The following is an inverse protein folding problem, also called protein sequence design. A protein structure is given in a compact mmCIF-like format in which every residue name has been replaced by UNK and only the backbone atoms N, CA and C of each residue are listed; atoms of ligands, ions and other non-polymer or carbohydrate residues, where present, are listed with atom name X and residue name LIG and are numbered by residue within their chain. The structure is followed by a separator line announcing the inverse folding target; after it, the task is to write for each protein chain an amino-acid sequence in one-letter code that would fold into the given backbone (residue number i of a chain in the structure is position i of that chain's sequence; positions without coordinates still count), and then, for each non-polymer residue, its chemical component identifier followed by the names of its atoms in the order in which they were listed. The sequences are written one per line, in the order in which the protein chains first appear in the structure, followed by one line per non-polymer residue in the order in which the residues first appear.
data_IF_864901587526
#
_entry.id   IF_864901587526
#
_cell.length_a   1.000
_cell.length_b   1.000
_cell.length_c   1.000
_cell.angle_alpha   90.00
_cell.angle_beta   90.00
_cell.angle_gamma   90.00
#
_symmetry.space_group_name_H-M   'P 1'
#
loop_
_entity.id
_entity.type
_entity.pdbx_description
1 polymer ?
#
# COMPACT_ATOMS: atom_id res chain seq x y z
N UNK A 1 12.24 6.73 -0.65
CA UNK A 1 10.94 6.53 -1.81
C UNK A 1 11.86 6.30 -3.33
N UNK A 2 12.56 7.51 -3.66
CA UNK A 2 13.50 7.11 -4.88
C UNK A 2 14.21 5.82 -5.10
N UNK A 3 14.93 5.51 -4.21
CA UNK A 3 15.13 3.75 -3.81
C UNK A 3 14.06 2.52 -4.26
N UNK A 4 13.03 2.67 -3.52
CA UNK A 4 11.51 1.96 -4.15
C UNK A 4 11.10 2.17 -5.54
N UNK A 5 11.01 3.48 -5.96
CA UNK A 5 11.19 4.09 -6.94
C UNK A 5 11.89 3.17 -7.96
N UNK A 6 13.14 3.19 -7.85
CA UNK A 6 13.75 2.63 -8.91
C UNK A 6 14.24 1.05 -8.80
N UNK A 7 13.88 0.29 -7.69
CA UNK A 7 13.31 -0.68 -7.38
C UNK A 7 12.41 -1.62 -8.10
N UNK A 8 11.34 -0.78 -8.11
CA UNK A 8 9.75 -0.71 -9.29
C UNK A 8 10.44 -0.57 -10.88
N UNK A 9 11.44 0.21 -10.68
CA UNK A 9 11.53 -0.08 -12.47
C UNK A 9 12.54 -0.82 -12.45
N UNK A 10 13.55 -1.33 -11.72
CA UNK A 10 14.38 -2.29 -12.50
C UNK A 10 13.84 -3.85 -12.26
N UNK A 11 12.38 -3.87 -10.96
CA UNK A 11 11.80 -5.19 -11.63
C UNK A 11 10.94 -5.32 -13.07
N UNK A 12 10.44 -4.19 -13.22
CA UNK A 12 9.66 -4.29 -14.12
C UNK A 12 10.64 -4.34 -15.54
N UNK A 13 11.82 -3.31 -15.62
CA UNK A 13 12.63 -3.58 -16.67
C UNK A 13 13.24 -4.77 -16.90
N UNK A 14 14.09 -5.27 -16.08
CA UNK A 14 14.86 -6.62 -16.17
C UNK A 14 14.55 -7.95 -16.88
N UNK A 15 13.17 -7.74 -16.23
CA UNK A 15 12.33 -9.12 -17.04
C UNK A 15 11.87 -9.17 -18.25
N UNK A 16 11.70 -7.92 -18.59
CA UNK A 16 11.05 -7.35 -19.99
C UNK A 16 12.43 -7.18 -20.63
N UNK A 17 13.13 -7.32 -20.91
CA UNK A 17 14.60 -7.52 -21.36
C UNK A 17 14.55 -8.58 -22.23
N UNK A 18 14.72 -8.16 -23.61
CA UNK A 18 14.19 -9.27 -24.62
C UNK A 18 15.45 -9.79 -24.88
N UNK A 19 15.48 -11.34 -25.57
CA UNK A 19 16.95 -12.35 -26.55
C UNK A 19 17.77 -11.24 -27.31
N UNK A 20 16.88 -10.08 -27.58
CA UNK A 20 17.31 -9.46 -28.82
C UNK A 20 18.77 -8.82 -28.57
N UNK A 21 19.73 -8.65 -29.36
CA UNK A 21 20.60 -8.19 -28.71
C UNK A 21 21.28 -6.80 -29.79
N UNK A 22 21.65 -5.92 -29.74
CA UNK A 22 22.06 -5.03 -30.76
C UNK A 22 23.51 -4.51 -30.50
N UNK A 23 24.10 -4.78 -31.32
CA UNK A 23 25.94 -4.33 -30.89
C UNK A 23 25.93 -3.12 -30.96
N UNK A 24 26.09 -2.30 -29.63
CA UNK A 24 26.98 -0.79 -30.23
C UNK A 24 27.95 -0.13 -31.48
N UNK A 25 27.46 0.90 -31.71
CA UNK A 25 28.72 0.57 -32.72
C UNK A 25 29.89 1.48 -32.20
N UNK A 26 31.14 0.71 -32.59
CA UNK A 26 32.44 1.01 -32.46
C UNK A 26 32.84 -0.05 -30.95
N UNK A 27 31.83 -0.42 -30.52
CA UNK A 27 32.36 -1.39 -29.33
C UNK A 27 32.00 -2.97 -29.27
N UNK A 28 32.23 -3.73 -28.54
CA UNK A 28 32.04 -5.16 -28.30
C UNK A 28 30.76 -5.66 -27.37
N UNK A 29 30.47 -4.15 -27.15
CA UNK A 29 29.11 -4.50 -25.86
C UNK A 29 27.70 -4.95 -26.66
N UNK A 30 26.83 -5.85 -26.25
CA UNK A 30 25.61 -6.24 -26.95
C UNK A 30 24.90 -5.33 -26.04
N UNK A 31 23.61 -4.60 -26.09
CA UNK A 31 22.81 -4.35 -25.36
C UNK A 31 21.83 -4.89 -25.73
N UNK A 32 20.67 -5.78 -24.24
CA UNK A 32 19.80 -6.48 -24.63
C UNK A 32 18.57 -5.24 -25.15
N UNK A 33 17.49 -5.25 -25.98
CA UNK A 33 16.83 -4.73 -26.46
C UNK A 33 15.48 -4.43 -25.79
N UNK A 34 14.71 -3.70 -24.87
CA UNK A 34 13.35 -3.81 -24.34
C UNK A 34 12.53 -4.69 -24.81
N UNK A 35 11.65 -5.94 -24.46
CA UNK A 35 10.68 -6.21 -25.23
C UNK A 35 10.65 -7.00 -27.08
N UNK A 36 12.24 -7.35 -27.19
CA UNK A 36 12.96 -7.87 -28.52
C UNK A 36 13.30 -8.77 -28.30
N UNK A 37 12.60 -9.75 -29.57
CA UNK A 37 12.77 -11.00 -29.19
C UNK A 37 12.04 -12.24 -28.82
N UNK A 38 12.00 -13.48 -29.04
CA UNK A 38 10.97 -13.79 -28.92
C UNK A 38 10.96 -14.59 -27.47
N UNK A 39 12.03 -14.64 -26.90
CA UNK A 39 12.63 -14.99 -25.47
C UNK A 39 13.11 -13.77 -24.21
N UNK A 40 12.73 -14.05 -22.88
CA UNK A 40 13.37 -13.31 -21.93
C UNK A 40 14.43 -14.45 -21.41
N UNK A 41 15.71 -14.05 -21.65
CA UNK A 41 17.00 -14.54 -21.08
C UNK A 41 17.31 -14.53 -19.99
N UNK A 42 17.04 -12.60 -19.20
CA UNK A 42 17.19 -12.75 -18.04
C UNK A 42 16.70 -13.63 -17.16
N UNK A 43 15.27 -13.44 -17.42
CA UNK A 43 14.03 -14.54 -16.77
C UNK A 43 14.11 -15.52 -16.23
N UNK A 44 15.17 -16.30 -16.50
CA UNK A 44 15.17 -18.13 -16.18
C UNK A 44 15.45 -18.31 -14.47
N UNK A 45 15.50 -17.38 -14.16
CA UNK A 45 15.81 -17.62 -12.66
C UNK A 45 14.94 -17.07 -11.70
N UNK A 46 13.42 -17.66 -11.38
CA UNK A 46 12.41 -16.92 -10.54
C UNK A 46 12.60 -16.55 -9.17
N UNK A 47 14.32 -16.43 -8.95
CA UNK A 47 14.05 -16.25 -7.67
C UNK A 47 14.56 -14.62 -7.78
N UNK A 48 14.81 -14.07 -8.92
CA UNK A 48 15.54 -12.51 -9.13
C UNK A 48 14.97 -11.70 -9.15
N UNK A 49 13.56 -11.44 -8.92
CA UNK A 49 12.75 -10.34 -8.78
C UNK A 49 12.40 -10.22 -7.23
N UNK A 50 12.16 -11.30 -6.39
CA UNK A 50 12.74 -11.39 -5.05
C UNK A 50 14.01 -11.23 -4.65
N UNK A 51 14.75 -11.22 -5.22
CA UNK A 51 16.41 -11.07 -4.51
C UNK A 51 16.08 -9.39 -4.83
N UNK A 52 15.80 -8.90 -6.25
CA UNK A 52 15.88 -7.45 -6.63
C UNK A 52 15.14 -6.56 -5.32
N UNK A 53 13.74 -7.27 -4.83
CA UNK A 53 12.68 -6.40 -4.07
C UNK A 53 13.45 -6.37 -2.58
N UNK A 54 14.28 -7.25 -2.21
CA UNK A 54 14.93 -7.34 -1.06
C UNK A 54 16.04 -6.57 -1.11
N UNK A 55 17.02 -6.50 -2.01
CA UNK A 55 18.21 -5.53 -2.01
C UNK A 55 17.20 -4.11 -2.01
N UNK A 56 16.22 -3.70 -2.30
CA UNK A 56 15.91 -2.14 -2.54
C UNK A 56 15.25 -2.03 -1.45
N UNK A 57 13.93 -3.14 -0.93
CA UNK A 57 13.68 -2.52 0.42
C UNK A 57 14.65 -2.77 1.49
N UNK A 58 15.96 -3.45 1.68
CA UNK A 58 16.61 -3.45 2.66
C UNK A 58 17.49 -2.22 2.45
N UNK A 59 17.39 -2.06 1.37
CA UNK A 59 18.43 -0.41 1.12
C UNK A 59 17.57 1.15 1.78
N UNK A 60 15.92 0.90 1.50
CA UNK A 60 15.33 1.61 1.87
C UNK A 60 15.12 1.92 3.55
N UNK A 61 15.00 1.10 4.24
CA UNK A 61 15.22 0.28 5.86
C UNK A 61 16.42 1.07 5.74
N UNK A 62 17.44 0.64 5.29
CA UNK A 62 18.97 1.15 6.05
C UNK A 62 18.84 2.95 5.73
N UNK A 63 18.26 3.36 4.75
CA UNK A 63 18.39 4.75 4.46
C UNK A 63 17.26 5.80 5.36
N UNK A 64 16.22 4.97 5.69
CA UNK A 64 15.76 5.69 6.36
C UNK A 64 15.72 5.41 7.79
N UNK A 65 16.12 4.60 8.17
CA UNK A 65 16.87 4.64 9.47
C UNK A 65 18.48 5.76 9.95
N UNK A 66 19.02 5.97 8.46
CA UNK A 66 20.06 6.81 8.83
C UNK A 66 19.10 8.15 9.08
N UNK A 67 18.31 8.38 8.32
CA UNK A 67 17.64 9.63 7.94
C UNK A 67 16.93 10.06 9.76
N UNK A 68 16.48 9.14 10.51
CA UNK A 68 16.10 8.53 11.82
C UNK A 68 16.74 9.20 12.83
N UNK A 69 18.10 8.73 12.45
CA UNK A 69 18.88 8.30 13.25
C UNK A 69 19.66 10.60 13.09
N UNK A 70 20.04 10.51 11.81
CA UNK A 70 20.68 12.10 11.79
C UNK A 70 19.67 13.22 11.87
N UNK A 71 18.58 13.23 12.64
CA UNK A 71 17.73 14.19 12.43
C UNK A 71 17.59 14.82 11.30
N UNK A 72 17.68 14.57 9.99
CA UNK A 72 17.68 15.07 8.84
C UNK A 72 15.79 15.36 8.37
N UNK A 73 15.77 17.34 8.23
CA UNK A 73 14.05 17.28 8.03
C UNK A 73 14.59 18.01 6.64
N UNK A 74 13.53 18.10 5.91
CA UNK A 74 13.35 18.77 4.64
C UNK A 74 11.45 18.90 4.11
N UNK A 75 11.48 20.15 3.32
CA UNK A 75 10.78 19.86 2.52
C UNK A 75 10.71 19.79 1.34
N UNK A 76 9.37 19.51 0.58
CA UNK A 76 9.36 18.75 -0.97
C UNK A 76 8.26 19.17 -1.42
N UNK A 77 8.34 20.72 -1.71
CA UNK A 77 7.02 21.17 -2.02
C UNK A 77 6.64 21.67 -0.59
N UNK A 78 5.11 22.18 -1.00
CA UNK A 78 4.12 22.45 0.01
C UNK A 78 3.06 21.06 0.10
N UNK A 79 3.31 19.85 0.05
CA UNK A 79 2.99 18.29 0.23
C UNK A 79 3.66 17.09 0.41
N UNK A 80 4.94 17.18 0.88
CA UNK A 80 5.71 16.18 1.46
C UNK A 80 6.53 17.29 2.20
N UNK A 81 6.59 16.57 4.03
CA UNK A 81 7.57 17.14 5.13
C UNK A 81 8.08 15.87 5.49
N UNK A 82 9.71 15.90 5.69
CA UNK A 82 10.16 15.00 5.88
C UNK A 82 11.05 15.21 7.40
N UNK A 83 10.63 14.46 8.36
CA UNK A 83 10.70 14.14 9.78
C UNK A 83 10.77 13.44 10.46
N UNK A 84 11.40 13.14 11.82
CA UNK A 84 11.98 12.18 12.36
C UNK A 84 10.50 11.16 12.66
N UNK A 85 9.18 11.69 12.84
CA UNK A 85 8.02 10.96 12.67
C UNK A 85 7.41 10.07 11.69
N UNK A 86 7.68 10.56 10.02
CA UNK A 86 7.30 10.21 8.64
C UNK A 86 8.54 9.27 8.76
N UNK A 87 9.89 9.70 9.08
CA UNK A 87 10.72 8.82 8.92
C UNK A 87 10.61 7.11 9.82
N UNK A 88 10.30 7.33 10.92
CA UNK A 88 10.42 6.30 12.06
C UNK A 88 9.06 5.27 11.34
N UNK A 89 7.75 6.06 10.87
CA UNK A 89 6.76 5.04 9.77
C UNK A 89 7.68 4.71 9.01
N UNK A 90 8.53 5.64 7.88
CA UNK A 90 8.80 4.40 6.89
C UNK A 90 9.54 3.37 6.84
N UNK A 91 10.45 3.46 8.06
CA UNK A 91 11.18 2.42 8.52
C UNK A 91 9.79 1.15 9.10
N UNK A 92 9.01 1.42 9.88
CA UNK A 92 8.35 0.56 10.00
C UNK A 92 7.55 -0.14 8.93
N UNK A 93 7.28 0.51 7.97
CA UNK A 93 6.70 0.27 6.82
C UNK A 93 7.43 -0.73 6.35
N UNK A 94 8.71 -0.04 5.22
CA UNK A 94 9.43 -0.72 4.69
C UNK A 94 9.76 -2.07 5.48
N UNK A 95 10.21 -1.85 6.57
CA UNK A 95 10.70 -3.33 7.15
C UNK A 95 9.44 -4.49 7.15
N UNK A 96 7.96 -4.14 7.68
CA UNK A 96 7.30 -5.18 7.68
C UNK A 96 6.98 -5.78 5.94
N UNK A 97 7.15 -4.84 5.02
CA UNK A 97 7.28 -4.91 3.48
C UNK A 97 8.50 -6.35 3.00
N UNK A 98 9.91 -5.73 3.79
CA UNK A 98 10.89 -6.66 3.99
C UNK A 98 10.81 -7.91 4.50
N UNK A 99 9.60 -8.57 5.78
CA UNK A 99 9.31 -9.21 6.18
C UNK A 99 8.82 -10.29 5.76
N UNK A 100 7.89 -10.05 4.56
CA UNK A 100 7.12 -9.65 3.42
C UNK A 100 7.82 -10.85 2.31
N UNK A 101 8.83 -9.87 2.19
CA UNK A 101 9.45 -10.32 0.85
C UNK A 101 10.65 -11.64 1.33
N UNK A 102 11.13 -11.45 2.54
CA UNK A 102 11.52 -12.54 3.27
C UNK A 102 10.63 -13.82 3.16
N UNK A 103 9.44 -13.94 3.97
CA UNK A 103 8.99 -14.78 3.97
C UNK A 103 8.63 -15.41 2.96
N UNK A 104 8.08 -14.71 1.27
CA UNK A 104 8.23 -15.36 0.32
C UNK A 104 9.37 -15.89 -1.13
N UNK A 105 10.28 -15.89 -0.39
CA UNK A 105 11.74 -15.71 -1.16
C UNK A 105 12.06 -17.11 -1.73
N UNK A 106 11.17 -18.40 -1.00
CA UNK A 106 11.35 -19.96 -1.52
C UNK A 106 10.05 -20.17 -2.30
N UNK A 107 8.96 -19.46 -2.67
CA UNK A 107 7.84 -19.83 -3.03
C UNK A 107 6.65 -18.71 -2.68
N UNK A 108 6.16 -18.48 -3.66
CA UNK A 108 4.59 -17.30 -3.55
C UNK A 108 4.14 -18.16 -3.13
N UNK A 109 3.17 -17.03 -1.73
CA UNK A 109 2.34 -17.79 -0.90
C UNK A 109 1.64 -18.88 -1.52
N UNK A 110 1.84 -20.16 -0.75
CA UNK A 110 0.51 -21.19 -1.19
C UNK A 110 -1.13 -21.12 -1.19
N UNK A 111 -1.49 -21.48 -1.68
CA UNK A 111 -3.33 -21.02 -1.61
C UNK A 111 -3.71 -22.32 -0.73
N UNK A 112 -4.35 -21.25 0.70
CA UNK A 112 -4.99 -22.16 1.77
C UNK A 112 -5.95 -22.70 1.20
N UNK A 113 -6.75 -22.70 0.18
CA UNK A 113 -7.93 -23.41 0.12
C UNK A 113 -7.17 -24.90 -1.49
N UNK A 114 -5.48 -25.32 -1.15
CA UNK A 114 -5.37 -26.32 -2.38
C UNK A 114 -5.49 -27.45 -1.30
N UNK A 115 -6.70 -27.89 -1.64
CA UNK A 115 -7.14 -29.12 -0.73
C UNK A 115 -6.34 -30.61 -1.39
N UNK A 116 -5.80 -31.19 0.01
CA UNK A 116 -4.36 -32.34 -0.53
C UNK A 116 -5.03 -33.15 -1.47
N UNK A 117 -4.76 -33.44 -2.21
CA UNK A 117 -4.76 -34.13 -3.61
C UNK A 117 -5.16 -35.48 -3.46
N UNK A 118 -6.39 -36.26 -3.68
CA UNK A 118 -6.90 -37.10 -3.30
C UNK A 118 -6.92 -38.53 -4.09
N UNK A 119 -6.11 -38.14 -5.55
CA UNK A 119 -5.48 -39.28 -6.08
C UNK A 119 -3.94 -39.34 -6.76
N UNK A 120 -3.42 -40.38 -6.84
CA UNK A 120 -2.31 -40.59 -7.52
C UNK A 120 -1.64 -39.55 -9.11
N UNK A 121 -2.50 -39.33 -9.78
CA UNK A 121 -2.66 -38.71 -11.20
C UNK A 121 -2.48 -37.09 -10.57
N UNK A 122 -2.69 -36.63 -9.27
CA UNK A 122 -2.78 -35.61 -8.94
C UNK A 122 -1.32 -35.08 -8.67
N UNK A 123 -0.08 -35.50 -8.37
CA UNK A 123 1.29 -35.14 -8.21
C UNK A 123 1.89 -34.63 -9.28
N UNK A 124 1.43 -34.62 -10.42
CA UNK A 124 2.13 -34.51 -11.89
C UNK A 124 1.02 -32.74 -11.65
N UNK A 125 -0.18 -33.08 -11.88
CA UNK A 125 -0.96 -31.80 -11.63
C UNK A 125 -0.57 -30.51 -10.45
N UNK A 126 -0.30 -31.18 -9.49
CA UNK A 126 0.44 -30.87 -8.35
C UNK A 126 1.98 -30.11 -8.80
N UNK A 127 2.21 -30.86 -9.10
CA UNK A 127 3.93 -30.20 -9.74
C UNK A 127 4.03 -29.15 -10.42
N UNK A 128 2.62 -29.30 -11.31
CA UNK A 128 2.62 -28.29 -12.97
C UNK A 128 1.99 -26.94 -11.92
N UNK A 129 1.08 -27.30 -11.44
CA UNK A 129 0.29 -26.06 -10.61
C UNK A 129 1.91 -25.40 -9.75
N UNK A 130 2.53 -26.28 -8.89
CA UNK A 130 3.44 -25.44 -8.25
C UNK A 130 4.61 -24.63 -9.35
N UNK A 131 4.70 -25.21 -10.54
CA UNK A 131 5.82 -25.17 -11.30
C UNK A 131 5.14 -23.91 -11.96
N UNK A 132 3.88 -23.19 -12.15
CA UNK A 132 3.08 -21.81 -11.94
C UNK A 132 3.52 -20.78 -11.59
N UNK A 133 3.42 -21.47 -10.05
CA UNK A 133 3.82 -21.04 -9.07
C UNK A 133 4.89 -19.99 -8.92
N UNK A 134 5.95 -20.33 -9.09
CA UNK A 134 7.32 -20.32 -9.75
C UNK A 134 7.54 -19.62 -11.07
N UNK A 135 6.79 -19.28 -11.87
CA UNK A 135 6.31 -18.72 -13.18
C UNK A 135 6.83 -17.34 -12.67
N UNK A 136 8.57 -17.00 -12.89
CA UNK A 136 9.23 -15.73 -13.02
C UNK A 136 7.89 -14.30 -13.12
N UNK A 137 7.27 -14.64 -14.12
CA UNK A 137 6.24 -13.64 -14.32
C UNK A 137 5.72 -13.41 -12.91
N UNK A 138 4.73 -14.07 -12.37
CA UNK A 138 3.73 -13.65 -11.43
C UNK A 138 4.90 -13.19 -10.24
N UNK A 139 6.28 -14.01 -10.03
CA UNK A 139 7.04 -13.40 -8.91
C UNK A 139 7.28 -11.89 -9.68
N UNK A 140 7.11 -11.56 -10.53
CA UNK A 140 7.08 -9.79 -11.09
C UNK A 140 5.99 -9.21 -10.62
N UNK A 141 5.11 -9.78 -10.92
CA UNK A 141 3.63 -9.22 -10.81
C UNK A 141 3.57 -9.11 -9.03
N UNK A 142 3.88 -9.69 -8.03
CA UNK A 142 3.82 -9.96 -6.87
C UNK A 142 4.58 -8.61 -6.03
N UNK A 143 5.69 -9.00 -6.68
CA UNK A 143 6.89 -8.05 -5.81
C UNK A 143 7.06 -6.60 -6.26
N UNK A 144 6.23 -5.64 -7.87
CA UNK A 144 5.84 -4.88 -8.17
C UNK A 144 4.85 -4.37 -7.06
N UNK A 145 3.56 -5.07 -7.26
CA UNK A 145 2.60 -4.50 -6.15
C UNK A 145 2.86 -4.32 -4.35
N UNK A 146 3.98 -5.13 -3.96
CA UNK A 146 4.66 -5.14 -2.95
C UNK A 146 5.73 -3.87 -2.39
N UNK A 147 6.03 -3.00 -3.68
CA UNK A 147 6.67 -2.27 -3.72
C UNK A 147 6.05 -1.22 -3.91
N UNK A 148 5.10 -1.25 -5.18
CA UNK A 148 3.75 -0.16 -4.80
C UNK A 148 3.51 0.36 -3.50
N UNK A 149 3.04 -1.20 -3.00
CA UNK A 149 2.40 -0.59 -1.50
C UNK A 149 3.43 0.26 -0.41
N UNK A 150 4.23 -0.38 -0.82
CA UNK A 150 5.12 0.10 -0.03
C UNK A 150 5.78 1.75 -0.11
N UNK A 151 5.82 1.95 -1.27
CA UNK A 151 5.85 3.43 -1.83
C UNK A 151 5.11 4.62 -1.54
N UNK A 152 3.57 3.96 -1.65
CA UNK A 152 2.24 4.97 -0.89
C UNK A 152 2.25 4.75 0.33
N UNK A 153 2.72 3.73 0.69
CA UNK A 153 2.50 3.85 2.68
C UNK A 153 3.93 5.09 3.17
N UNK A 154 4.64 5.05 2.33
CA UNK A 154 6.06 5.98 3.04
C UNK A 154 5.88 7.17 2.35
N UNK A 155 5.10 7.54 1.21
CA UNK A 155 4.93 9.30 0.82
C UNK A 155 4.10 9.42 1.72
N UNK A 156 2.62 8.53 2.05
CA UNK A 156 1.47 8.80 2.94
C UNK A 156 1.52 9.77 4.39
N UNK A 157 3.06 8.59 4.82
CA UNK A 157 3.79 9.02 6.11
C UNK A 157 3.97 10.48 6.17
N UNK A 158 4.66 11.13 5.08
CA UNK A 158 5.23 12.61 4.90
C UNK A 158 4.26 13.39 4.13
N UNK A 159 3.28 13.11 4.40
CA UNK A 159 2.20 13.80 3.31
C UNK A 159 1.78 15.05 4.41
N UNK A 160 2.11 16.82 3.86
CA UNK A 160 1.45 17.74 4.43
C UNK A 160 -0.16 18.19 3.99
N UNK A 161 -0.20 17.63 2.96
CA UNK A 161 -1.86 17.84 1.96
C UNK A 161 -2.62 16.73 2.13
N UNK A 162 -4.30 17.10 2.25
CA UNK A 162 -4.95 15.80 2.41
C UNK A 162 -5.45 14.85 1.04
N UNK A 163 -4.96 15.48 0.23
CA UNK A 163 -5.20 15.32 -1.45
C UNK A 163 -3.95 14.33 -1.61
N UNK A 164 -2.79 14.76 -1.45
CA UNK A 164 -1.45 13.80 -1.58
C UNK A 164 -1.86 12.69 -0.18
N UNK A 165 -1.63 13.15 0.57
CA UNK A 165 -2.10 11.86 1.73
C UNK A 165 -3.17 10.70 1.39
N UNK A 166 -4.40 11.37 0.71
CA UNK A 166 -5.56 10.54 -0.26
C UNK A 166 -5.02 9.23 -1.10
N UNK A 167 -4.20 9.58 -2.43
CA UNK A 167 -3.64 9.88 -3.54
C UNK A 167 -2.55 8.28 -3.02
N UNK A 168 -1.80 8.75 -2.13
CA UNK A 168 -0.62 7.81 -1.52
C UNK A 168 -1.32 6.42 -0.74
N UNK A 169 -2.84 7.09 -0.40
CA UNK A 169 -2.95 6.05 0.90
C UNK A 169 -4.14 5.13 -0.03
N UNK A 170 -4.46 5.61 -1.20
CA UNK A 170 -4.95 4.64 -2.48
C UNK A 170 -4.07 3.92 -3.14
N UNK A 171 -3.00 4.55 -3.35
CA UNK A 171 -1.92 3.96 -4.37
C UNK A 171 -1.48 2.50 -3.80
N UNK A 172 -1.30 2.36 -2.22
CA UNK A 172 -1.05 1.18 -1.03
C UNK A 172 -2.08 0.34 -0.81
N UNK A 173 -3.19 1.11 -1.05
CA UNK A 173 -5.01 0.40 -0.95
C UNK A 173 -4.84 -0.86 -2.41
N UNK A 174 -5.41 -0.20 -3.34
CA UNK A 174 -4.72 -0.54 -4.58
C UNK A 174 -4.26 -2.04 -4.67
N UNK A 175 -2.84 -1.85 -4.32
CA UNK A 175 -2.10 -2.93 -4.55
C UNK A 175 -2.33 -3.81 -3.43
N UNK A 176 -2.63 -3.50 -2.24
CA UNK A 176 -3.41 -4.56 -1.36
C UNK A 176 -4.36 -5.17 -2.24
N UNK A 177 -5.71 -4.27 -2.58
CA UNK A 177 -7.11 -5.44 -2.95
C UNK A 177 -6.01 -6.41 -3.75
N UNK A 178 -5.28 -6.52 -5.09
CA UNK A 178 -4.61 -7.20 -6.03
C UNK A 178 -4.24 -8.22 -5.00
N UNK A 179 -3.06 -7.63 -4.24
CA UNK A 179 -2.39 -8.75 -3.17
C UNK A 179 -3.29 -9.68 -2.52
N UNK A 180 -4.81 -9.31 -2.00
CA UNK A 180 -5.55 -10.39 -1.51
C UNK A 180 -5.58 -11.55 -2.90
N UNK A 181 -6.28 -10.93 -3.70
CA UNK A 181 -7.03 -11.82 -4.97
C UNK A 181 -5.99 -12.38 -5.53
N UNK A 182 -4.71 -12.12 -5.10
CA UNK A 182 -3.32 -13.07 -6.20
C UNK A 182 -3.31 -14.19 -6.82
N UNK A 183 -3.96 -14.77 -5.66
CA UNK A 183 -4.44 -16.35 -6.39
C UNK A 183 -5.51 -16.42 -6.83
N UNK A 184 -5.62 -16.04 -7.81
CA UNK A 184 -6.83 -16.38 -9.01
C UNK A 184 -7.16 -17.70 -8.89
N UNK A 185 -6.68 -18.41 -8.86
CA UNK A 185 -7.06 -19.93 -9.01
C UNK A 185 -7.82 -20.67 -7.79
N UNK A 186 -7.78 -19.79 -6.21
CA UNK A 186 -8.38 -19.96 -5.50
C UNK A 186 -9.75 -19.19 -5.24
N UNK A 187 -10.88 -19.81 -5.75
CA UNK A 187 -12.40 -19.49 -5.40
C UNK A 187 -12.65 -18.09 -4.19
N UNK A 188 -12.19 -19.03 -3.21
CA UNK A 188 -11.79 -17.78 -1.54
C UNK A 188 -10.79 -16.81 -2.23
N UNK A 189 -9.75 -16.80 -2.38
CA UNK A 189 -8.96 -15.84 -3.08
C UNK A 189 -9.68 -14.48 -3.76
N UNK A 190 -10.13 -15.13 -4.83
CA UNK A 190 -10.85 -14.15 -5.83
C UNK A 190 -12.27 -13.47 -5.14
N UNK A 191 -13.05 -14.07 -4.36
CA UNK A 191 -13.96 -13.86 -3.85
C UNK A 191 -13.36 -12.75 -2.77
N UNK A 192 -12.64 -13.15 -1.66
CA UNK A 192 -12.22 -12.05 -0.97
C UNK A 192 -11.70 -10.11 -1.29
N UNK A 193 -10.40 -10.56 -2.36
CA UNK A 193 -9.87 -9.73 -3.25
C UNK A 193 -11.22 -9.38 -3.81
N UNK A 194 -12.61 -9.41 -4.59
CA UNK A 194 -13.26 -9.30 -5.19
C UNK A 194 -14.43 -8.07 -3.93
N UNK A 195 -14.43 -8.76 -2.56
CA UNK A 195 -15.26 -7.86 -1.73
C UNK A 195 -14.06 -7.09 -0.85
N UNK A 196 -13.55 -7.09 -0.62
CA UNK A 196 -12.20 -6.34 -0.33
C UNK A 196 -12.48 -4.77 -1.14
N UNK A 197 -12.07 -5.53 -2.31
CA UNK A 197 -11.66 -4.46 -3.58
C UNK A 197 -13.37 -3.23 -3.91
N UNK A 198 -14.31 -3.71 -3.91
CA UNK A 198 -15.31 -2.95 -3.49
C UNK A 198 -16.11 -2.55 -2.65
N UNK A 199 -16.00 -2.84 -1.37
CA UNK A 199 -16.06 -2.53 -0.33
C UNK A 199 -15.05 -1.15 -0.36
N UNK A 200 -13.94 -1.29 -0.21
CA UNK A 200 -12.54 -0.52 0.05
C UNK A 200 -13.05 1.18 -1.28
N UNK A 201 -13.19 0.83 -2.47
CA UNK A 201 -13.78 1.25 -3.37
C UNK A 201 -14.95 2.15 -3.02
N UNK A 202 -16.01 1.78 -2.18
CA UNK A 202 -17.27 2.75 -1.88
C UNK A 202 -16.92 3.82 -0.84
N UNK A 203 -15.81 3.26 -0.07
CA UNK A 203 -15.18 3.80 1.44
C UNK A 203 -14.53 4.76 1.05
N UNK A 204 -13.71 4.91 -0.51
CA UNK A 204 -12.84 5.43 -1.01
C UNK A 204 -13.53 6.86 -1.73
N UNK A 205 -14.62 6.12 -2.44
CA UNK A 205 -15.54 7.35 -2.98
C UNK A 205 -16.08 8.45 -1.88
N UNK A 206 -16.80 7.73 -0.74
CA UNK A 206 -16.86 8.79 0.31
C UNK A 206 -16.34 9.41 0.86
N UNK A 207 -14.64 9.00 1.42
CA UNK A 207 -13.72 9.81 1.41
C UNK A 207 -12.78 11.24 0.44
N UNK A 208 -13.21 10.65 -1.26
CA UNK A 208 -12.85 11.80 -2.50
C UNK A 208 -14.33 12.89 -2.09
N UNK A 209 -15.97 12.58 -1.83
CA UNK A 209 -16.12 13.24 -1.80
C UNK A 209 -16.43 14.18 -0.26
N UNK A 210 -15.82 13.37 0.62
CA UNK A 210 -15.97 14.58 1.55
C UNK A 210 -14.43 15.50 1.74
N UNK A 211 -13.54 14.96 0.91
CA UNK A 211 -12.36 15.71 0.62
C UNK A 211 -13.16 16.81 -0.44
N UNK A 212 -13.70 16.65 -1.46
CA UNK A 212 -14.50 17.75 -2.23
C UNK A 212 -15.40 18.54 -1.33
N UNK A 213 -16.08 18.41 -0.53
CA UNK A 213 -16.36 19.21 0.43
C UNK A 213 -15.29 20.20 1.47
N UNK A 214 -14.95 19.31 2.06
CA UNK A 214 -13.40 20.51 2.44
C UNK A 214 -12.78 21.40 1.85
N UNK A 215 -12.62 21.16 0.67
CA UNK A 215 -11.79 21.65 -0.43
C UNK A 215 -13.22 23.40 -0.86
N UNK A 216 -14.39 23.00 -1.00
CA UNK A 216 -15.73 24.01 -1.06
C UNK A 216 -15.53 25.04 0.08
N UNK A 217 -15.32 24.57 0.82
CA UNK A 217 -15.08 25.13 2.78
C UNK A 217 -13.99 26.02 2.34
N UNK A 218 -13.02 25.65 2.62
CA UNK A 218 -11.48 26.28 2.87
C UNK A 218 -10.91 27.06 1.13
N UNK A 219 -10.72 25.92 0.31
CA UNK A 219 -10.17 26.86 -0.57
C UNK A 219 -9.07 25.73 -0.83
N UNK A 220 -8.65 25.43 0.10
CA UNK A 220 -6.85 24.51 0.56
C UNK A 220 -7.21 23.38 1.29
N UNK A 221 -6.35 22.58 0.69
CA UNK A 221 -6.19 21.14 1.36
C UNK A 221 -5.29 20.54 2.17
N UNK A 222 -4.36 21.64 2.34
CA UNK A 222 -3.47 21.34 3.61
C UNK A 222 -3.91 21.48 4.80
N UNK A 223 -3.19 20.16 4.96
CA UNK A 223 -3.74 20.11 6.65
C UNK A 223 -3.47 21.44 7.78
N UNK A 224 -2.55 21.96 8.02
CA UNK A 224 -2.56 23.15 8.80
C UNK A 224 -3.28 24.37 8.35
N UNK A 225 -3.78 24.29 6.73
CA UNK A 225 -4.34 25.33 6.53
C UNK A 225 -6.07 25.12 6.97
N UNK A 226 -6.41 23.89 6.87
CA UNK A 226 -7.86 23.23 7.54
C UNK A 226 -7.77 23.30 8.66
N UNK A 227 -6.87 22.55 9.57
CA UNK A 227 -7.04 23.38 11.03
C UNK A 227 -6.89 25.06 11.75
N UNK A 228 -6.32 25.57 10.70
CA UNK A 228 -6.41 27.01 11.28
C UNK A 228 -8.07 27.75 10.99
N UNK A 229 -8.25 27.48 9.64
CA UNK A 229 -9.56 27.70 9.19
C UNK A 229 -10.73 26.74 10.18
N UNK A 230 -10.72 25.86 10.85
CA UNK A 230 -11.78 25.15 11.57
C UNK A 230 -11.29 25.85 12.78
N UNK A 231 -10.18 26.71 13.61
CA UNK A 231 -9.92 27.59 14.53
C UNK A 231 -10.58 28.67 14.58
N UNK A 232 -10.74 29.05 13.63
CA UNK A 232 -11.80 30.46 13.42
C UNK A 232 -12.71 30.09 13.18
N UNK A 233 -13.62 29.19 13.02
CA UNK A 233 -14.90 29.14 12.94
C UNK A 233 -15.61 29.39 14.12
N UNK A 234 -16.84 30.10 14.15
CA UNK A 234 -17.60 30.62 14.96
C UNK A 234 -18.59 29.37 15.78
N UNK A 235 -18.81 29.04 14.09
CA UNK A 235 -20.18 27.48 14.14
C UNK A 235 -19.75 26.99 13.04
N UNK A 236 -19.93 25.55 13.79
CA UNK A 236 -19.62 24.66 12.75
C UNK A 236 -20.45 24.60 11.43
N UNK A 237 -19.53 24.48 10.60
CA UNK A 237 -19.72 25.05 9.20
C UNK A 237 -20.73 23.65 8.69
N UNK A 238 -21.91 22.97 7.89
CA UNK A 238 -22.29 22.20 7.38
C UNK A 238 -21.74 21.32 6.20
N UNK A 239 -20.86 21.73 5.39
CA UNK A 239 -19.86 21.44 4.79
C UNK A 239 -18.46 20.75 5.48
N UNK A 240 -17.77 21.57 6.37
CA UNK A 240 -16.94 21.31 6.83
C UNK A 240 -17.29 19.46 8.00
N UNK A 241 -18.06 20.05 8.56
CA UNK A 241 -18.65 18.93 9.17
C UNK A 241 -19.08 17.11 8.37
N UNK A 242 -19.71 17.48 7.19
CA UNK A 242 -20.59 16.64 6.62
C UNK A 242 -18.91 16.04 5.78
N UNK A 243 -18.09 16.74 5.52
CA UNK A 243 -16.84 16.44 4.49
C UNK A 243 -16.13 15.61 5.67
N UNK A 244 -15.88 16.15 6.54
CA UNK A 244 -14.68 15.22 7.61
C UNK A 244 -15.30 14.09 8.07
N UNK A 245 -16.67 13.92 8.53
CA UNK A 245 -17.74 12.94 8.69
C UNK A 245 -17.80 11.75 7.64
N UNK A 246 -17.24 12.21 6.54
CA UNK A 246 -17.53 11.00 5.02
C UNK A 246 -15.57 11.02 5.10
N UNK A 247 -15.06 11.36 5.69
CA UNK A 247 -13.51 11.30 5.90
C UNK A 247 -13.12 10.40 6.91
N UNK A 248 -14.07 10.27 7.97
CA UNK A 248 -13.72 8.90 8.85
C UNK A 248 -14.62 8.27 8.57
N UNK A 249 -15.44 7.76 7.50
CA UNK A 249 -15.87 6.58 6.38
C UNK A 249 -14.74 5.75 6.41
N UNK A 250 -14.04 7.08 5.23
CA UNK A 250 -13.07 6.00 4.69
C UNK A 250 -11.60 5.37 5.51
N UNK A 251 -11.42 6.24 6.17
CA UNK A 251 -10.32 5.82 7.28
C UNK A 251 -11.14 4.90 8.36
N UNK A 252 -12.23 5.02 8.60
CA UNK A 252 -13.12 3.90 9.64
C UNK A 252 -12.54 2.45 8.43
N UNK A 253 -12.55 2.47 7.46
CA UNK A 253 -12.83 1.13 6.71
C UNK A 253 -10.92 0.92 6.48
N UNK A 254 -10.32 1.25 6.42
CA UNK A 254 -8.74 1.25 6.74
C UNK A 254 -8.31 1.05 8.08
N UNK A 255 -8.48 1.57 9.20
CA UNK A 255 -8.04 1.16 9.88
C UNK A 255 -9.13 -0.11 10.57
N UNK A 256 -10.54 -0.49 10.36
CA UNK A 256 -11.55 -1.98 10.26
C UNK A 256 -12.35 -1.19 11.10
N UNK A 257 -12.45 0.19 11.52
CA UNK A 257 -13.45 0.10 12.74
C UNK A 257 -14.75 -0.09 12.15
N UNK A 258 -15.83 -0.45 13.34
CA UNK A 258 -17.02 -1.24 13.29
C UNK A 258 -18.02 0.75 12.73
N UNK A 259 -18.92 0.66 11.54
CA UNK A 259 -18.98 -0.25 11.53
C UNK A 259 -18.58 -0.90 10.00
N UNK A 260 -17.68 -0.04 9.47
CA UNK A 260 -16.85 -0.04 8.14
C UNK A 260 -15.97 -1.56 8.12
N UNK A 261 -15.66 -2.56 8.99
CA UNK A 261 -14.86 -3.54 8.91
C UNK A 261 -15.44 -4.71 8.26
N UNK A 262 -16.65 -4.46 7.56
CA UNK A 262 -16.98 -6.04 7.28
C UNK A 262 -16.52 -6.83 6.55
N UNK A 263 -15.90 -6.00 5.35
CA UNK A 263 -14.77 -6.66 4.03
C UNK A 263 -13.23 -7.17 5.06
N UNK A 264 -12.76 -7.02 5.69
CA UNK A 264 -11.26 -7.31 6.42
C UNK A 264 -11.77 -8.92 7.03
N UNK A 265 -12.54 -9.17 7.64
CA UNK A 265 -12.02 -10.82 7.70
C UNK A 265 -12.15 -11.99 6.42
N UNK A 266 -12.96 -11.40 5.44
CA UNK A 266 -12.86 -11.93 4.40
C UNK A 266 -11.43 -11.68 3.59
N UNK A 267 -10.90 -10.65 3.82
CA UNK A 267 -9.71 -10.25 3.13
C UNK A 267 -8.08 -10.80 3.85
N UNK A 268 -8.91 -10.98 5.08
CA UNK A 268 -7.61 -11.82 6.07
C UNK A 268 -7.74 -13.67 5.75
N UNK A 269 -9.22 -13.64 5.37
CA UNK A 269 -9.00 -15.74 5.65
C UNK A 269 -9.02 -16.05 3.84
N UNK A 270 -9.03 -15.22 2.88
CA UNK A 270 -8.62 -15.23 1.56
C UNK A 270 -7.28 -15.25 1.12
N UNK A 271 -6.32 -14.33 1.98
CA UNK A 271 -5.28 -13.83 0.95
C UNK A 271 -4.35 -14.91 2.31
N UNK A 272 -3.27 -15.06 1.42
CA UNK A 272 -2.13 -15.59 1.62
C UNK A 272 -1.39 -15.39 3.00
N UNK A 273 -1.02 -15.96 3.94
CA UNK A 273 -0.44 -15.42 5.66
C UNK A 273 0.81 -14.38 5.38
N UNK A 274 2.02 -14.31 4.34
CA UNK A 274 2.44 -13.26 4.29
C UNK A 274 1.65 -11.82 4.13
N UNK A 275 0.84 -11.94 3.01
CA UNK A 275 -0.19 -10.82 2.58
C UNK A 275 -1.20 -10.25 3.99
N UNK A 276 -1.84 -11.37 4.43
CA UNK A 276 -2.43 -11.15 5.55
C UNK A 276 -1.85 -10.66 6.94
N UNK A 277 -0.70 -11.05 7.01
CA UNK A 277 0.43 -10.03 7.92
C UNK A 277 0.85 -9.07 7.60
N UNK A 278 0.84 -8.38 6.22
CA UNK A 278 1.04 -6.98 5.77
C UNK A 278 -0.04 -6.03 6.00
N UNK A 279 -1.41 -6.77 5.22
CA UNK A 279 -3.04 -6.04 5.85
C UNK A 279 -2.92 -6.09 7.77
N UNK A 280 -2.63 -6.45 8.45
CA UNK A 280 -2.88 -6.72 9.90
C UNK A 280 -1.73 -5.63 10.86
N UNK A 281 -1.02 -5.61 10.08
CA UNK A 281 0.21 -4.34 10.61
C UNK A 281 0.47 -3.12 9.85
N UNK A 282 1.50 -3.10 8.52
CA UNK A 282 1.42 -2.00 7.77
C UNK A 282 0.66 -1.37 7.50
N UNK A 283 -0.45 -2.21 6.74
CA UNK A 283 -1.86 -1.62 6.33
C UNK A 283 -2.33 -0.99 7.26
N UNK A 284 -2.85 -1.91 8.57
CA UNK A 284 -3.69 -1.00 9.50
C UNK A 284 -2.65 0.63 10.21
N UNK A 285 -1.39 0.29 10.36
CA UNK A 285 -0.65 1.16 10.99
C UNK A 285 -0.77 2.17 9.72
N UNK A 286 -0.79 2.26 8.98
CA UNK A 286 -1.14 3.31 7.78
C UNK A 286 -2.30 3.91 7.59
N UNK A 287 -3.43 3.17 8.25
CA UNK A 287 -4.78 3.50 8.66
C UNK A 287 -4.75 4.44 9.42
N UNK A 288 -4.39 4.12 10.41
CA UNK A 288 -4.12 5.02 11.66
C UNK A 288 -3.59 5.87 11.60
N UNK A 289 -2.20 6.16 11.33
CA UNK A 289 -1.36 7.65 10.65
C UNK A 289 -2.19 8.11 9.88
N UNK A 290 -2.87 8.52 8.82
CA UNK A 290 -3.69 8.81 8.18
C UNK A 290 -5.28 9.84 8.86
N UNK A 291 -5.31 8.42 9.50
CA UNK A 291 -7.06 9.08 10.73
C UNK A 291 -6.39 9.77 11.32
N UNK A 292 -5.03 9.57 12.03
CA UNK A 292 -4.91 10.76 12.99
C UNK A 292 -4.39 12.65 12.74
N UNK A 293 -4.10 12.04 11.28
CA UNK A 293 -3.77 13.32 10.57
C UNK A 293 -4.72 14.31 10.45
N UNK A 294 -5.76 13.75 9.98
CA UNK A 294 -7.65 14.23 9.88
C UNK A 294 -8.31 14.75 11.27
N UNK A 295 -8.06 13.81 11.80
CA UNK A 295 -8.33 14.05 13.87
C UNK A 295 -7.81 15.01 14.35
N UNK A 296 -6.57 15.66 13.97
CA UNK A 296 -5.43 17.08 14.39
C UNK A 296 -6.28 18.08 13.70
N UNK A 297 -7.18 17.80 12.40
CA UNK A 297 -7.75 18.94 11.84
C UNK A 297 -8.54 19.27 12.78
N UNK A 298 -9.10 18.70 13.24
CA UNK A 298 -11.10 18.93 14.22
C UNK A 298 -10.53 18.66 15.13
N UNK A 299 -9.75 17.91 15.92
CA UNK A 299 -9.44 17.76 17.47
C UNK A 299 -8.63 18.73 18.02
N UNK A 300 -7.82 19.58 17.69
CA UNK A 300 -6.70 20.36 17.91
C UNK A 300 -7.27 21.94 18.46
N UNK A 301 -7.83 22.36 17.22
CA UNK A 301 -9.11 23.48 17.20
C UNK A 301 -10.06 23.85 18.49
N UNK A 302 -10.67 24.58 19.55
CA UNK A 302 -11.55 24.60 20.02
C UNK A 302 -13.07 24.17 20.19
N UNK A 303 -13.06 24.84 18.12
CA UNK A 303 -14.67 24.63 17.96
C UNK A 303 -14.94 23.10 17.50
N UNK A 304 -15.85 22.91 18.03
CA UNK A 304 -16.45 21.39 18.17
C UNK A 304 -15.48 20.11 18.82
N UNK A 305 -14.48 20.25 19.41
CA UNK A 305 -13.77 19.25 19.88
C UNK A 305 -14.65 18.15 21.11
N UNK A 306 -15.60 18.35 21.18
CA UNK A 306 -16.07 17.52 22.07
C UNK A 306 -17.29 16.74 21.15
N UNK A 307 -17.51 17.28 20.44
CA UNK A 307 -18.90 16.81 19.00
C UNK A 307 -17.39 15.36 18.44
N UNK A 308 -16.39 15.95 18.20
CA UNK A 308 -15.93 14.89 17.37
C UNK A 308 -15.07 13.77 18.18
N UNK A 309 -14.79 13.74 19.28
CA UNK A 309 -13.95 13.23 20.28
C UNK A 309 -15.18 12.12 20.68
N UNK A 310 -16.84 12.47 20.98
CA UNK A 310 -17.83 11.79 20.90
C UNK A 310 -17.88 10.85 19.87
N UNK A 311 -17.90 11.25 19.17
CA UNK A 311 -18.02 10.17 17.60
C UNK A 311 -17.09 9.48 17.49
N UNK A 312 -15.38 9.91 18.07
CA UNK A 312 -14.70 8.84 17.77
C UNK A 312 -14.81 7.99 18.76
N UNK A 313 -14.80 8.27 20.45
CA UNK A 313 -15.42 7.21 21.27
C UNK A 313 -16.46 6.13 21.21
N UNK A 314 -17.15 6.62 20.72
CA UNK A 314 -18.64 5.87 19.92
C UNK A 314 -18.13 4.88 18.81
N UNK A 315 -17.48 5.16 17.88
CA UNK A 315 -16.80 4.44 17.09
C UNK A 315 -15.73 3.30 17.72
N UNK A 316 -15.21 3.92 18.79
CA UNK A 316 -14.48 2.89 19.37
C UNK A 316 -14.61 1.68 20.27
N UNK A 317 -15.81 2.61 20.76
CA UNK A 317 -16.60 1.06 22.18
C UNK A 317 -17.31 0.19 21.23
N UNK A 318 -17.83 0.82 20.07
CA UNK A 318 -18.90 -0.48 19.15
C UNK A 318 -17.73 -1.23 18.27
N UNK A 319 -16.37 -0.63 17.78
CA UNK A 319 -15.12 -1.21 17.72
C UNK A 319 -14.65 -2.61 18.66
N UNK A 320 -14.86 -2.53 19.56
CA UNK A 320 -14.28 -3.02 20.75
C UNK A 320 -15.34 -4.35 21.01
#
# INVERSE_FOLDING_TARGET
ELVMLAGLLAIVLIPNLGDARVRLPLTSVHIPILLGGTRFTLTRDPRLPNALALVFLASSVALSASMLLGETSGDFGNVLHIDRFSSLLTVIFTSALLLVAIATTHRLPADPSAETPKRRDSAEAEAAKISSLYDNRRQVDFHILLLMAGLGMSLMAKSTHLFMLFVCLELASLSSYVLVGFHKESDVGGEAGTKYFIVGSVASAAGIYGMSLLYLWNGDLSISGLSSSWDAMEALDPFAVIGVGLMLVAFGFKVGAAPFHLAIPDAYSGASSPVAGLLATASKAMGFVALMRVLIIVTMPSTGEGFWMAIIAAIAVITM
#
